data_IF_322348353876
#
_entry.id   IF_322348353876
#
_cell.length_a   1.000
_cell.length_b   1.000
_cell.length_c   1.000
_cell.angle_alpha   90.00
_cell.angle_beta   90.00
_cell.angle_gamma   90.00
#
_symmetry.space_group_name_H-M   'P 1'
#
loop_
_entity.id
_entity.type
_entity.pdbx_description
1 polymer ?
#
# COMPACT_ATOMS: atom_id res chain seq x y z
N UNK A 1 -7.42 8.60 0.79
CA UNK A 1 -7.89 9.87 1.26
C UNK A 1 -8.00 9.89 2.86
N UNK A 2 -9.16 9.67 2.96
CA UNK A 2 -9.93 9.48 4.89
C UNK A 2 -8.88 8.55 5.36
N UNK A 3 -7.91 7.65 5.33
CA UNK A 3 -7.36 7.02 5.95
C UNK A 3 -5.80 7.82 6.27
N UNK A 4 -5.67 8.43 4.81
CA UNK A 4 -4.17 9.47 5.08
C UNK A 4 -4.17 10.75 5.61
N UNK A 5 -5.53 11.42 5.68
CA UNK A 5 -6.19 12.32 6.28
C UNK A 5 -6.37 12.11 8.48
N UNK A 6 -6.10 10.67 8.71
CA UNK A 6 -6.28 10.21 10.04
C UNK A 6 -7.79 10.66 10.22
N UNK A 7 -8.84 10.63 9.13
CA UNK A 7 -9.97 11.23 9.32
C UNK A 7 -10.64 9.90 9.35
N UNK A 8 -11.71 9.40 10.96
CA UNK A 8 -12.44 8.17 10.44
C UNK A 8 -13.80 8.60 9.72
N UNK A 9 -13.63 7.34 8.86
CA UNK A 9 -14.79 7.42 7.59
C UNK A 9 -15.48 5.95 7.51
N UNK A 10 -16.86 6.10 7.46
CA UNK A 10 -17.80 4.62 7.07
C UNK A 10 -18.11 5.01 5.45
N UNK A 11 -18.25 4.19 4.77
CA UNK A 11 -18.58 4.07 3.22
C UNK A 11 -19.98 2.95 3.00
N UNK A 12 -20.69 3.05 2.18
CA UNK A 12 -21.40 1.72 2.34
C UNK A 12 -22.63 1.48 3.06
N UNK A 13 -23.04 2.81 3.89
CA UNK A 13 -24.00 2.81 4.71
C UNK A 13 -25.41 3.20 4.56
N UNK A 14 -25.70 2.78 3.00
CA UNK A 14 -27.17 3.13 2.36
C UNK A 14 -28.04 4.32 2.88
N UNK A 15 -29.14 4.37 2.58
CA UNK A 15 -29.73 5.86 3.09
C UNK A 15 -30.08 5.45 4.31
N UNK A 16 -29.23 6.36 5.30
CA UNK A 16 -29.66 7.31 6.60
C UNK A 16 -29.77 8.42 6.81
N UNK A 17 -29.42 9.65 5.43
CA UNK A 17 -29.53 10.56 5.53
C UNK A 17 -30.77 11.12 5.99
N UNK A 18 -32.07 10.60 5.80
CA UNK A 18 -33.78 11.21 6.50
C UNK A 18 -33.14 11.07 7.72
N UNK A 19 -32.99 10.14 8.69
CA UNK A 19 -32.83 10.26 9.90
C UNK A 19 -31.72 10.64 10.51
N UNK A 20 -31.21 12.02 10.03
CA UNK A 20 -29.85 12.63 10.79
C UNK A 20 -30.48 14.21 10.39
N UNK A 21 -30.96 15.16 11.44
CA UNK A 21 -30.79 16.46 11.02
C UNK A 21 -29.63 17.19 11.67
N UNK A 22 -29.59 18.38 10.81
CA UNK A 22 -28.59 19.35 11.63
C UNK A 22 -28.38 20.00 12.72
N UNK A 23 -27.45 19.65 13.46
CA UNK A 23 -27.20 19.79 14.86
C UNK A 23 -27.45 18.50 16.00
N UNK A 24 -27.74 17.22 15.19
CA UNK A 24 -27.88 16.15 15.96
C UNK A 24 -26.29 15.42 16.22
N UNK A 25 -26.36 14.79 17.66
CA UNK A 25 -24.89 14.21 17.72
C UNK A 25 -25.01 12.61 17.30
N UNK A 26 -23.65 12.78 16.78
CA UNK A 26 -23.15 11.11 15.51
C UNK A 26 -21.91 10.70 15.94
N UNK A 27 -21.91 9.34 16.12
CA UNK A 27 -20.84 8.72 16.48
C UNK A 27 -20.13 8.18 15.08
N UNK A 28 -19.04 8.07 14.89
CA UNK A 28 -18.29 7.31 13.69
C UNK A 28 -17.57 6.79 13.84
N UNK A 29 -18.04 5.55 13.76
CA UNK A 29 -17.03 4.36 14.25
C UNK A 29 -16.28 3.36 13.23
N UNK A 30 -15.09 4.12 12.94
CA UNK A 30 -14.07 3.70 11.99
C UNK A 30 -13.62 2.42 11.83
N UNK A 31 -13.30 1.68 12.60
CA UNK A 31 -12.92 0.60 12.78
C UNK A 31 -13.88 -1.32 13.13
N UNK A 32 -15.14 -0.38 13.24
CA UNK A 32 -16.38 -1.46 13.57
C UNK A 32 -16.89 -1.12 12.23
N UNK A 33 -16.90 0.33 11.07
CA UNK A 33 -17.45 0.23 10.32
C UNK A 33 -18.88 0.55 10.73
N UNK A 34 -19.03 1.46 11.88
CA UNK A 34 -20.66 1.98 12.28
C UNK A 34 -20.81 3.13 12.18
N UNK A 35 -21.97 3.72 12.30
CA UNK A 35 -22.50 5.06 12.31
C UNK A 35 -23.47 4.97 13.60
N UNK A 36 -23.80 5.98 14.45
CA UNK A 36 -24.46 5.27 15.69
C UNK A 36 -25.11 7.23 15.66
N UNK A 37 -26.58 6.94 15.54
CA UNK A 37 -27.18 8.48 15.46
C UNK A 37 -27.94 8.24 16.85
N UNK A 38 -27.89 9.70 17.34
CA UNK A 38 -28.81 9.88 18.45
C UNK A 38 -28.36 9.04 19.74
N UNK A 39 -26.83 9.04 19.90
CA UNK A 39 -26.31 7.83 20.58
C UNK A 39 -26.52 8.33 22.43
N UNK A 40 -26.92 7.37 23.12
CA UNK A 40 -27.33 7.57 24.46
C UNK A 40 -26.48 7.88 25.51
N UNK A 41 -26.25 8.80 26.48
CA UNK A 41 -25.10 9.20 27.58
C UNK A 41 -24.06 8.03 27.78
N UNK A 42 -24.42 6.41 28.07
CA UNK A 42 -23.64 5.24 27.93
C UNK A 42 -23.08 5.30 26.80
N UNK A 43 -23.68 5.02 25.60
CA UNK A 43 -22.82 5.07 25.10
C UNK A 43 -21.75 6.15 24.16
N UNK A 44 -22.30 7.38 24.27
CA UNK A 44 -21.03 8.53 24.28
C UNK A 44 -20.27 8.41 25.14
N UNK A 45 -20.52 7.91 26.71
CA UNK A 45 -19.26 7.73 27.65
C UNK A 45 -18.17 6.44 27.43
N UNK A 46 -18.71 5.39 26.61
CA UNK A 46 -17.65 4.34 26.36
C UNK A 46 -17.12 5.12 25.35
N UNK A 47 -17.48 5.33 23.77
CA UNK A 47 -16.76 5.82 23.06
C UNK A 47 -16.06 7.05 23.30
N UNK A 48 -16.00 8.25 24.38
CA UNK A 48 -15.41 8.73 24.57
C UNK A 48 -14.00 8.22 25.99
N UNK A 49 -14.52 7.30 26.39
CA UNK A 49 -13.16 6.35 26.87
C UNK A 49 -12.35 5.81 25.86
N UNK A 50 -13.20 4.96 25.00
CA UNK A 50 -12.19 4.21 24.13
C UNK A 50 -11.12 5.27 23.02
N UNK A 51 -11.78 6.79 22.70
CA UNK A 51 -11.11 7.85 22.01
C UNK A 51 -9.60 8.13 22.90
N UNK A 52 -10.13 8.00 24.63
CA UNK A 52 -9.13 8.29 25.16
C UNK A 52 -7.90 7.55 25.33
N UNK A 53 -8.28 6.01 25.54
CA UNK A 53 -7.49 4.76 25.46
C UNK A 53 -6.55 5.38 23.83
N UNK A 54 -7.09 5.32 23.22
CA UNK A 54 -6.66 5.66 21.54
C UNK A 54 -5.26 6.94 21.79
N UNK A 55 -5.94 7.99 22.36
CA UNK A 55 -4.86 8.84 22.53
C UNK A 55 -3.90 8.41 23.61
N UNK A 56 -3.94 7.71 24.83
CA UNK A 56 -2.90 7.96 25.27
C UNK A 56 -2.15 6.46 24.88
N UNK A 57 -2.49 5.69 24.33
CA UNK A 57 -1.91 4.24 23.43
C UNK A 57 -0.91 5.52 22.28
N UNK A 58 -1.08 6.32 21.76
CA UNK A 58 -0.88 7.56 20.64
C UNK A 58 0.45 7.54 21.01
N UNK A 59 0.25 8.38 22.49
CA UNK A 59 1.52 9.20 22.93
C UNK A 59 2.47 7.93 23.73
N UNK A 60 2.03 7.07 23.99
CA UNK A 60 3.36 5.88 23.87
C UNK A 60 3.90 5.11 23.26
N UNK A 61 3.03 4.77 22.06
CA UNK A 61 3.81 5.20 20.54
C UNK A 61 4.74 6.28 20.07
N UNK A 62 4.36 7.06 20.78
CA UNK A 62 5.38 8.55 20.14
C UNK A 62 6.92 7.70 20.60
N UNK A 63 6.68 7.37 21.82
CA UNK A 63 8.41 6.46 22.67
C UNK A 63 9.24 5.97 20.97
N UNK A 64 8.48 5.26 21.02
CA UNK A 64 9.01 4.13 19.45
C UNK A 64 8.85 4.84 17.76
N UNK A 65 8.94 5.95 18.36
CA UNK A 65 9.21 6.75 16.66
C UNK A 65 10.51 6.64 16.64
N UNK A 66 11.49 6.95 17.22
CA UNK A 66 13.27 6.77 17.05
C UNK A 66 13.96 5.79 17.34
N UNK A 67 12.98 4.85 17.95
CA UNK A 67 13.67 3.48 17.61
C UNK A 67 13.36 2.25 16.52
N UNK A 68 14.20 1.70 15.84
CA UNK A 68 14.19 0.74 15.20
C UNK A 68 13.30 -0.28 15.18
N UNK A 69 12.59 -0.96 14.09
CA UNK A 69 12.00 -2.01 14.23
C UNK A 69 12.94 -3.44 14.46
N UNK A 70 13.14 -3.61 15.33
CA UNK A 70 14.22 -5.06 15.55
C UNK A 70 13.63 -5.93 16.00
N UNK A 71 13.10 -7.43 15.75
CA UNK A 71 12.28 -8.03 16.52
C UNK A 71 13.45 -8.71 17.50
N UNK A 72 12.46 -9.65 18.48
CA UNK A 72 13.25 -9.65 20.00
C UNK A 72 14.56 -10.69 20.22
N UNK A 73 14.47 -11.28 18.83
CA UNK A 73 15.93 -12.07 18.17
C UNK A 73 16.64 -11.24 17.37
N UNK A 74 16.28 -10.30 17.48
CA UNK A 74 17.62 -9.15 16.75
C UNK A 74 17.26 -9.26 15.29
N UNK A 75 16.14 -9.96 14.45
CA UNK A 75 16.14 -9.43 12.91
C UNK A 75 15.55 -7.96 12.64
N UNK A 76 15.84 -7.13 11.94
CA UNK A 76 15.33 -5.61 11.42
C UNK A 76 14.34 -5.73 10.24
N UNK A 77 13.42 -4.94 10.46
CA UNK A 77 12.23 -4.75 9.73
C UNK A 77 12.46 -3.62 9.35
N UNK A 78 11.84 -3.12 8.14
CA UNK A 78 11.67 -1.99 7.67
C UNK A 78 10.63 -1.74 7.00
N UNK A 79 10.24 -0.12 8.15
CA UNK A 79 8.44 0.15 8.16
C UNK A 79 8.63 1.60 7.25
N UNK A 80 8.27 1.64 5.92
CA UNK A 80 8.18 2.94 5.00
C UNK A 80 6.61 3.40 5.23
N UNK A 81 6.71 4.36 4.64
CA UNK A 81 5.34 4.92 4.57
C UNK A 81 4.94 5.26 3.06
N UNK A 82 3.28 4.95 3.30
CA UNK A 82 2.78 4.82 1.66
C UNK A 82 2.47 6.38 2.15
N UNK A 83 2.04 6.85 0.73
CA UNK A 83 1.78 8.41 0.60
C UNK A 83 1.20 9.25 -0.94
N UNK A 84 0.46 9.37 -0.40
CA UNK A 84 -0.51 10.02 -1.87
C UNK A 84 -0.22 10.99 -2.64
N UNK A 85 -0.25 12.54 -1.17
CA UNK A 85 0.17 13.72 -1.48
C UNK A 85 2.00 13.76 -0.80
N UNK A 86 2.13 15.00 -1.29
CA UNK A 86 4.00 15.52 -1.00
C UNK A 86 3.83 16.18 0.25
N UNK A 87 2.75 16.42 0.98
CA UNK A 87 2.97 16.78 2.82
C UNK A 87 2.45 15.87 3.54
N UNK A 88 2.24 14.83 2.75
CA UNK A 88 1.93 13.33 3.80
C UNK A 88 3.62 13.12 4.32
N UNK A 89 4.46 13.65 3.49
CA UNK A 89 6.15 13.02 3.99
C UNK A 89 6.47 13.56 5.17
N UNK A 90 6.12 14.57 5.69
CA UNK A 90 6.29 15.31 6.97
C UNK A 90 5.89 13.95 8.30
N UNK A 91 4.63 13.55 7.86
CA UNK A 91 4.13 12.84 8.66
C UNK A 91 4.51 11.08 8.61
N UNK A 92 5.26 10.65 7.94
CA UNK A 92 6.19 9.58 7.82
C UNK A 92 7.55 9.43 8.05
N UNK A 93 8.27 11.08 8.27
CA UNK A 93 9.05 11.57 9.11
C UNK A 93 8.60 11.89 10.71
N UNK A 94 7.59 12.53 10.92
CA UNK A 94 6.97 12.25 12.31
C UNK A 94 6.71 10.70 13.12
N UNK A 95 6.40 9.94 12.65
CA UNK A 95 5.69 8.57 12.84
C UNK A 95 7.46 7.76 12.78
N UNK A 96 7.88 7.90 12.40
CA UNK A 96 9.32 7.42 12.38
C UNK A 96 9.45 6.35 11.38
N UNK A 97 9.31 6.48 10.05
CA UNK A 97 8.88 5.72 8.76
C UNK A 97 10.66 5.73 8.13
N UNK A 98 10.91 4.64 7.77
CA UNK A 98 12.65 4.55 7.44
C UNK A 98 12.40 4.98 6.07
N UNK A 99 11.47 5.46 5.10
CA UNK A 99 11.86 5.87 3.65
C UNK A 99 9.82 5.96 3.38
N UNK A 100 9.60 6.33 1.86
CA UNK A 100 8.64 5.93 0.82
C UNK A 100 8.68 4.98 0.23
N UNK A 101 8.27 3.78 0.58
CA UNK A 101 7.84 2.50 0.24
C UNK A 101 6.62 2.47 -1.49
N UNK A 102 5.76 3.63 -0.88
CA UNK A 102 5.00 3.24 -1.82
C UNK A 102 4.37 4.92 -2.04
N UNK A 103 4.67 5.87 -3.18
CA UNK A 103 4.23 7.04 -3.46
C UNK A 103 2.87 7.01 -4.50
N UNK A 104 1.96 6.83 -4.43
CA UNK A 104 0.91 6.65 -5.07
C UNK A 104 0.72 7.98 -6.10
N UNK A 105 0.93 8.32 -7.31
CA UNK A 105 1.02 9.57 -8.32
C UNK A 105 -0.11 9.66 -8.73
N UNK A 106 -1.33 9.31 -8.68
CA UNK A 106 -2.72 9.49 -9.45
C UNK A 106 -3.20 10.81 -9.06
N UNK A 107 -2.81 11.25 -7.71
CA UNK A 107 -3.28 12.86 -7.16
C UNK A 107 -3.39 13.74 -8.55
N UNK A 108 -2.26 13.67 -8.94
CA UNK A 108 -1.74 14.21 -9.95
C UNK A 108 -2.55 14.80 -11.38
N UNK A 109 -3.31 13.69 -11.54
CA UNK A 109 -4.26 13.83 -12.59
C UNK A 109 -6.08 13.86 -11.98
N UNK A 110 -6.02 14.07 -10.21
CA UNK A 110 -7.40 13.77 -9.93
C UNK A 110 -7.86 15.98 -10.11
N UNK A 111 -8.73 15.86 -11.04
CA UNK A 111 -9.73 17.47 -10.58
C UNK A 111 -9.00 17.72 -11.80
N UNK A 112 -8.23 17.94 -12.79
CA UNK A 112 -7.69 18.19 -13.66
C UNK A 112 -8.40 17.65 -15.04
N UNK A 113 -8.39 18.93 -16.18
CA UNK A 113 -9.15 18.73 -17.06
C UNK A 113 -7.96 18.26 -18.02
N UNK A 114 -7.35 18.79 -18.05
CA UNK A 114 -5.71 18.66 -18.73
C UNK A 114 -4.88 17.68 -18.41
N UNK A 115 -3.99 17.16 -19.33
CA UNK A 115 -2.52 16.38 -18.85
C UNK A 115 -1.79 16.94 -17.77
N UNK A 116 -1.19 16.78 -16.82
CA UNK A 116 0.28 16.89 -16.30
C UNK A 116 0.91 17.24 -17.26
N UNK A 117 1.99 18.06 -17.02
CA UNK A 117 3.26 18.38 -17.95
C UNK A 117 4.26 17.72 -17.05
N UNK A 118 5.48 17.29 -18.07
CA UNK A 118 6.55 16.94 -17.09
C UNK A 118 7.27 17.64 -16.00
N UNK A 119 7.20 19.13 -16.44
CA UNK A 119 7.74 20.14 -15.14
C UNK A 119 6.73 19.81 -13.94
N UNK A 120 5.08 19.98 -13.68
CA UNK A 120 4.32 19.26 -12.90
C UNK A 120 4.28 18.56 -12.07
N UNK A 121 4.69 17.28 -13.16
CA UNK A 121 5.52 15.93 -12.26
C UNK A 121 6.45 16.82 -11.56
N UNK A 122 7.82 16.68 -11.93
CA UNK A 122 9.19 16.95 -11.43
C UNK A 122 8.84 17.81 -10.15
N UNK A 123 8.12 18.99 -10.20
CA UNK A 123 8.26 19.99 -8.94
C UNK A 123 7.20 18.95 -7.85
N UNK A 124 6.39 18.46 -8.18
CA UNK A 124 5.87 17.30 -7.35
C UNK A 124 6.75 15.95 -6.77
N UNK A 125 7.35 15.61 -7.48
CA UNK A 125 8.24 14.46 -7.26
C UNK A 125 9.94 15.33 -6.71
N UNK A 126 10.64 15.95 -6.81
CA UNK A 126 11.54 16.77 -6.35
C UNK A 126 11.03 17.05 -5.08
N UNK A 127 10.25 17.50 -4.95
CA UNK A 127 9.84 18.39 -3.31
C UNK A 127 9.89 17.18 -2.19
N UNK A 128 8.88 16.00 -2.90
CA UNK A 128 8.95 14.57 -2.15
C UNK A 128 10.45 14.16 -1.57
N UNK A 129 11.32 14.19 -3.14
CA UNK A 129 12.67 13.36 -2.62
C UNK A 129 13.32 14.28 -1.71
N UNK A 130 13.84 15.38 -2.29
CA UNK A 130 14.27 16.37 -1.14
C UNK A 130 13.94 16.27 0.32
N UNK A 131 12.45 16.48 0.55
CA UNK A 131 11.87 16.13 2.04
C UNK A 131 12.55 14.80 2.73
N UNK A 132 12.70 13.90 2.09
CA UNK A 132 13.33 12.65 2.55
C UNK A 132 14.69 12.87 2.72
N UNK A 133 15.34 13.50 2.45
CA UNK A 133 16.82 13.49 3.09
C UNK A 133 17.65 12.89 2.74
N UNK A 134 17.53 11.94 1.33
CA UNK A 134 18.31 10.74 0.99
C UNK A 134 17.58 9.59 1.71
N UNK A 135 16.31 9.43 2.30
CA UNK A 135 16.02 8.61 2.33
C UNK A 135 15.29 7.67 1.10
N UNK A 136 14.82 6.42 0.52
CA UNK A 136 14.43 6.19 -0.35
C UNK A 136 13.19 6.24 -0.38
N UNK A 137 13.00 6.84 -1.74
CA UNK A 137 11.30 7.36 -2.18
C UNK A 137 10.93 5.62 -3.54
N UNK A 138 9.97 5.16 -3.05
CA UNK A 138 9.64 4.16 -4.22
C UNK A 138 8.65 4.92 -4.94
N UNK A 139 9.05 5.26 -6.08
CA UNK A 139 7.54 5.93 -7.09
C UNK A 139 6.80 4.92 -7.45
N UNK A 140 5.63 4.78 -7.34
CA UNK A 140 4.68 3.64 -8.82
C UNK A 140 4.33 4.86 -9.49
N UNK A 141 4.28 4.32 -11.22
CA UNK A 141 3.75 4.72 -12.37
C UNK A 141 2.28 4.89 -11.96
N UNK A 142 1.48 5.83 -13.18
CA UNK A 142 0.21 5.80 -13.24
C UNK A 142 -0.39 5.14 -12.93
N UNK A 143 -1.46 4.48 -12.12
CA UNK A 143 -2.37 3.62 -11.54
C UNK A 143 -3.94 4.23 -11.31
N UNK A 144 -4.06 4.18 -13.06
CA UNK A 144 -5.44 5.09 -13.38
C UNK A 144 -6.11 3.85 -14.24
N UNK A 145 -7.69 4.01 -14.27
CA UNK A 145 -8.27 3.46 -15.10
C UNK A 145 -9.02 4.64 -16.24
N UNK A 146 -8.76 3.99 -17.26
CA UNK A 146 -9.43 4.99 -18.33
C UNK A 146 -10.34 5.85 -17.93
N UNK A 147 -11.22 5.39 -17.38
CA UNK A 147 -12.69 5.86 -16.83
C UNK A 147 -12.03 6.93 -16.22
N UNK A 148 -11.32 7.25 -15.71
CA UNK A 148 -11.00 8.49 -14.34
C UNK A 148 -10.10 9.30 -14.89
N UNK A 149 -9.51 8.98 -15.97
CA UNK A 149 -8.65 10.02 -17.12
C UNK A 149 -9.94 10.99 -18.03
N UNK A 150 -10.34 12.56 -17.50
CA UNK A 150 -10.79 13.37 -18.47
C UNK A 150 -10.63 13.75 -19.69
N UNK A 151 -8.92 13.88 -19.91
CA UNK A 151 -8.30 14.07 -21.08
C UNK A 151 -8.48 12.66 -22.57
N UNK A 152 -8.58 11.69 -21.64
CA UNK A 152 -9.13 10.20 -23.10
C UNK A 152 -10.20 10.06 -23.16
N UNK A 153 -10.27 9.83 -24.20
CA UNK A 153 -11.51 9.27 -24.76
C UNK A 153 -12.07 8.14 -23.41
N UNK A 154 -13.01 7.96 -22.94
CA UNK A 154 -13.61 7.42 -22.13
C UNK A 154 -13.85 6.42 -23.13
N UNK A 155 -13.83 4.69 -22.75
CA UNK A 155 -13.70 3.92 -23.58
C UNK A 155 -15.20 3.27 -23.02
N UNK A 156 -16.12 3.81 -24.43
CA UNK A 156 -17.83 3.53 -24.52
C UNK A 156 -17.81 2.37 -23.60
N UNK A 157 -18.11 2.47 -22.78
CA UNK A 157 -18.49 0.74 -21.95
C UNK A 157 -17.54 0.05 -21.86
N UNK A 158 -16.57 -0.07 -21.28
CA UNK A 158 -15.86 -0.64 -20.79
C UNK A 158 -16.68 -1.45 -19.32
N UNK A 159 -16.85 -2.53 -19.10
CA UNK A 159 -18.24 -3.43 -18.13
C UNK A 159 -16.91 -3.47 -17.00
N UNK A 160 -16.16 -3.89 -17.12
CA UNK A 160 -15.43 -4.28 -16.12
C UNK A 160 -14.40 -3.44 -15.67
N UNK A 161 -14.01 -1.97 -15.81
CA UNK A 161 -12.85 -1.42 -15.55
C UNK A 161 -11.34 -1.51 -14.88
N UNK A 162 -11.94 -2.60 -13.70
CA UNK A 162 -11.02 -3.38 -12.56
C UNK A 162 -9.65 -4.41 -13.87
N UNK A 163 -10.76 -4.86 -14.84
CA UNK A 163 -10.19 -6.19 -15.39
C UNK A 163 -9.67 -5.60 -16.99
N UNK A 164 -9.79 -4.12 -17.19
CA UNK A 164 -9.87 -3.41 -18.44
C UNK A 164 -8.09 -2.83 -18.70
N UNK A 165 -8.42 -1.58 -19.09
CA UNK A 165 -7.81 -0.49 -19.64
C UNK A 165 -7.18 0.46 -18.56
N UNK A 166 -6.27 -0.17 -17.94
CA UNK A 166 -5.76 0.90 -16.44
C UNK A 166 -4.05 0.69 -16.64
N UNK A 167 -3.74 1.48 -15.72
CA UNK A 167 -2.25 1.29 -14.87
C UNK A 167 -1.26 1.31 -16.26
N UNK A 168 -0.85 0.50 -15.92
CA UNK A 168 0.75 0.13 -16.83
C UNK A 168 -0.23 -0.42 -18.23
N UNK A 169 -1.20 -0.85 -18.31
CA UNK A 169 -1.83 -1.19 -19.93
C UNK A 169 -2.17 0.42 -20.56
N UNK A 170 -2.67 1.35 -19.89
CA UNK A 170 -3.44 2.36 -20.05
C UNK A 170 -2.04 3.47 -20.75
N UNK A 171 -0.75 2.71 -19.43
CA UNK A 171 0.38 4.03 -19.97
C UNK A 171 1.26 3.44 -20.99
N UNK A 172 1.57 2.16 -21.89
CA UNK A 172 1.74 1.40 -22.66
C UNK A 172 1.14 1.86 -23.86
N UNK A 173 -0.39 1.99 -23.83
CA UNK A 173 -1.24 2.59 -24.88
C UNK A 173 -1.01 3.77 -25.37
N UNK A 174 -0.63 4.87 -23.98
CA UNK A 174 -0.42 6.65 -24.44
C UNK A 174 0.92 6.74 -23.78
N UNK A 175 1.90 6.24 -25.09
CA UNK A 175 3.47 6.40 -24.58
C UNK A 175 3.71 8.02 -24.08
N UNK A 176 3.42 9.20 -24.84
CA UNK A 176 3.70 10.30 -24.73
C UNK A 176 3.38 10.86 -23.19
N UNK A 177 2.29 10.40 -22.74
CA UNK A 177 1.76 10.64 -21.21
C UNK A 177 2.59 9.78 -20.69
N UNK A 178 2.83 8.77 -20.84
CA UNK A 178 4.05 7.37 -19.80
C UNK A 178 5.51 8.53 -19.89
N UNK A 179 6.21 8.44 -21.40
CA UNK A 179 6.71 9.02 -21.14
C UNK A 179 7.41 10.66 -20.94
N UNK A 180 6.22 11.22 -20.59
CA UNK A 180 6.38 13.04 -19.72
C UNK A 180 6.29 12.23 -18.50
N UNK A 181 5.64 10.88 -17.88
CA UNK A 181 5.82 10.82 -15.91
C UNK A 181 7.18 10.40 -16.00
N UNK A 182 7.84 9.51 -16.82
CA UNK A 182 9.39 8.48 -16.98
C UNK A 182 10.32 9.69 -16.76
N UNK A 183 10.52 10.52 -18.06
CA UNK A 183 10.86 11.66 -17.87
C UNK A 183 11.40 12.80 -16.34
N UNK A 184 9.65 12.71 -16.10
CA UNK A 184 9.97 14.03 -14.79
C UNK A 184 10.61 12.92 -13.76
N UNK A 185 10.09 11.27 -13.24
CA UNK A 185 10.50 10.60 -12.13
C UNK A 185 12.33 10.67 -12.61
N UNK A 186 13.00 10.46 -13.05
CA UNK A 186 14.42 10.35 -13.89
C UNK A 186 15.19 12.07 -13.28
N UNK A 187 14.42 12.78 -14.01
CA UNK A 187 14.69 13.99 -13.53
C UNK A 187 14.72 14.16 -11.93
N UNK A 188 13.77 14.01 -11.42
CA UNK A 188 14.18 13.91 -9.52
C UNK A 188 15.28 13.47 -9.18
N UNK A 189 15.60 11.86 -9.66
CA UNK A 189 16.15 11.05 -9.24
C UNK A 189 17.60 11.79 -8.97
N UNK A 190 17.80 12.75 -10.07
CA UNK A 190 19.28 13.32 -9.66
C UNK A 190 18.96 14.33 -8.20
N UNK A 191 17.71 14.17 -7.38
CA UNK A 191 18.48 15.07 -6.32
C UNK A 191 17.98 13.96 -5.07
N UNK A 192 17.66 12.84 -5.00
CA UNK A 192 18.35 11.50 -4.16
C UNK A 192 17.62 9.96 -4.65
N UNK A 193 17.75 9.30 -3.58
CA UNK A 193 17.00 7.61 -3.98
C UNK A 193 15.90 8.03 -4.05
N UNK A 194 15.47 7.74 -5.40
CA UNK A 194 14.03 7.29 -6.28
C UNK A 194 14.28 5.90 -6.40
N UNK A 195 13.42 5.12 -6.30
CA UNK A 195 13.14 3.89 -6.79
C UNK A 195 11.98 3.81 -7.83
N UNK A 196 11.67 2.96 -9.04
CA UNK A 196 10.52 3.09 -9.74
C UNK A 196 10.47 2.00 -10.14
N UNK A 197 8.35 1.47 -9.71
CA UNK A 197 8.19 0.68 -10.23
C UNK A 197 6.55 0.75 -10.76
N UNK A 198 6.28 -0.18 -11.20
CA UNK A 198 5.27 -0.50 -12.24
C UNK A 198 4.37 -1.33 -11.76
N UNK A 199 3.05 -1.26 -12.16
CA UNK A 199 2.13 -1.28 -11.38
C UNK A 199 1.11 -2.39 -12.60
N UNK A 200 0.44 -3.32 -11.52
CA UNK A 200 -0.19 -4.03 -13.05
C UNK A 200 0.15 -4.88 -13.78
N UNK A 201 1.22 -4.82 -13.94
CA UNK A 201 2.38 -6.35 -14.10
C UNK A 201 1.30 -7.68 -14.33
N UNK A 202 1.28 -8.42 -15.65
CA UNK A 202 0.71 -9.43 -15.76
C UNK A 202 1.43 -10.44 -16.74
N UNK A 203 2.47 -9.97 -17.28
CA UNK A 203 3.31 -10.51 -18.38
C UNK A 203 4.37 -10.06 -18.22
N UNK A 204 5.43 -10.74 -18.70
CA UNK A 204 6.82 -10.24 -18.56
C UNK A 204 7.17 -9.26 -19.99
N UNK A 205 6.03 -9.33 -21.10
CA UNK A 205 6.67 -8.56 -21.94
C UNK A 205 6.14 -7.13 -21.82
N UNK A 206 4.68 -7.40 -20.91
CA UNK A 206 4.66 -6.00 -20.41
C UNK A 206 5.69 -4.88 -19.29
N UNK A 207 6.35 -5.91 -18.84
CA UNK A 207 7.11 -5.15 -18.07
C UNK A 207 8.77 -4.78 -19.04
N UNK A 208 9.21 -5.58 -19.94
CA UNK A 208 10.12 -5.09 -21.38
C UNK A 208 9.80 -3.95 -21.69
N UNK A 209 8.35 -4.05 -22.53
CA UNK A 209 8.02 -2.87 -23.28
C UNK A 209 7.84 -1.76 -21.77
N UNK A 210 7.78 -1.71 -20.61
CA UNK A 210 7.78 -1.03 -19.75
C UNK A 210 9.41 -0.08 -19.52
N UNK A 211 9.85 -1.42 -19.35
CA UNK A 211 11.56 -1.03 -19.30
C UNK A 211 12.17 -0.39 -20.87
N UNK A 212 11.61 -0.31 -22.13
CA UNK A 212 12.01 0.08 -23.28
C UNK A 212 11.57 1.63 -23.23
N UNK A 213 10.60 2.00 -22.61
CA UNK A 213 10.00 3.35 -22.80
C UNK A 213 11.05 4.04 -21.49
N UNK A 214 11.53 3.38 -20.37
CA UNK A 214 12.18 4.32 -19.28
C UNK A 214 13.43 4.48 -20.34
N UNK A 215 13.98 3.26 -20.89
CA UNK A 215 15.36 3.52 -21.39
C UNK A 215 15.18 4.94 -22.47
N UNK A 216 14.21 4.66 -23.20
CA UNK A 216 14.04 5.75 -24.37
C UNK A 216 14.12 7.20 -23.81
N UNK A 217 13.49 7.19 -22.58
CA UNK A 217 13.06 8.49 -21.56
C UNK A 217 14.76 8.56 -20.95
N UNK A 218 15.50 8.20 -20.40
CA UNK A 218 17.02 8.16 -20.44
C UNK A 218 17.61 8.92 -21.08
N UNK A 219 17.99 8.23 -22.63
CA UNK A 219 18.10 8.75 -23.81
C UNK A 219 17.89 10.39 -24.13
N UNK A 220 16.81 10.25 -24.13
CA UNK A 220 16.05 11.80 -24.29
C UNK A 220 16.58 12.71 -23.00
N UNK A 221 16.90 11.96 -21.98
CA UNK A 221 17.47 13.50 -20.98
C UNK A 221 19.25 13.67 -20.94
N UNK A 222 19.90 12.12 -21.46
CA UNK A 222 21.23 12.32 -21.78
C UNK A 222 21.26 13.44 -22.96
N UNK A 223 20.60 13.20 -24.13
CA UNK A 223 20.91 13.82 -25.62
C UNK A 223 20.77 15.53 -24.86
N UNK A 224 19.41 15.89 -24.12
CA UNK A 224 19.13 16.77 -23.39
C UNK A 224 20.15 17.54 -22.37
N UNK A 225 20.92 16.94 -21.99
CA UNK A 225 21.86 17.39 -20.90
C UNK A 225 21.27 17.19 -19.51
N UNK A 226 20.43 16.70 -19.59
CA UNK A 226 19.82 16.61 -17.97
C UNK A 226 20.06 15.76 -17.55
N UNK A 227 20.55 15.92 -15.80
CA UNK A 227 20.85 14.68 -14.86
C UNK A 227 20.00 14.16 -14.69
N UNK A 228 20.02 13.12 -14.17
CA UNK A 228 19.14 11.75 -13.64
C UNK A 228 20.02 11.14 -13.19
N UNK A 229 19.48 10.02 -12.23
CA UNK A 229 20.31 8.84 -11.63
C UNK A 229 20.37 7.38 -12.99
N UNK A 230 21.27 6.89 -13.29
CA UNK A 230 21.31 6.18 -14.11
C UNK A 230 21.23 4.46 -13.85
N UNK A 231 21.95 4.57 -12.51
CA UNK A 231 21.83 2.96 -11.59
C UNK A 231 19.98 3.13 -10.94
N UNK A 232 19.02 4.08 -11.40
CA UNK A 232 17.71 3.91 -11.00
C UNK A 232 16.98 2.42 -10.31
N UNK A 233 16.86 1.97 -9.75
CA UNK A 233 16.28 0.70 -9.36
C UNK A 233 15.01 0.87 -10.03
N UNK A 234 14.68 -0.35 -10.80
CA UNK A 234 13.51 -1.02 -11.34
C UNK A 234 12.60 -2.31 -10.53
N UNK A 235 11.30 -1.97 -10.07
CA UNK A 235 10.49 -2.61 -9.88
C UNK A 235 9.86 -3.03 -10.23
N UNK A 236 8.83 -4.10 -9.40
CA UNK A 236 7.49 -3.95 -10.23
C UNK A 236 6.09 -4.72 -8.96
N UNK A 237 5.17 -3.99 -9.20
CA UNK A 237 4.46 -4.38 -8.05
C UNK A 237 3.90 -5.98 -8.61
N UNK A 238 3.57 -6.70 -7.30
CA UNK A 238 3.09 -8.21 -7.42
C UNK A 238 1.32 -8.19 -7.12
N UNK A 239 0.58 -8.05 -7.57
CA UNK A 239 -1.05 -7.60 -7.51
C UNK A 239 -1.62 -8.54 -8.36
N UNK A 240 -1.10 -9.19 -9.35
CA UNK A 240 -2.17 -10.14 -10.40
C UNK A 240 -1.71 -11.56 -9.71
N UNK A 241 -2.46 -12.53 -9.78
CA UNK A 241 -2.32 -13.64 -9.64
C UNK A 241 -1.10 -14.50 -10.88
N UNK A 242 -1.21 -13.80 -12.25
CA UNK A 242 -0.46 -14.33 -13.06
C UNK A 242 1.50 -13.57 -13.01
N UNK A 243 1.39 -12.82 -12.31
CA UNK A 243 2.68 -12.56 -11.98
C UNK A 243 3.50 -13.50 -10.86
N UNK A 244 2.76 -13.65 -10.19
CA UNK A 244 2.80 -14.32 -8.36
C UNK A 244 3.60 -16.22 -9.09
N UNK A 245 2.58 -16.39 -10.02
CA UNK A 245 2.51 -17.35 -11.00
C UNK A 245 4.41 -17.86 -11.99
N UNK A 246 4.63 -16.74 -12.38
CA UNK A 246 5.64 -16.11 -13.09
C UNK A 246 6.71 -15.87 -12.50
N UNK A 247 6.61 -15.76 -11.22
CA UNK A 247 7.59 -14.70 -10.53
C UNK A 247 8.93 -15.28 -10.46
N UNK A 248 9.63 -16.53 -10.52
CA UNK A 248 10.60 -16.47 -11.03
C UNK A 248 11.11 -16.48 -12.36
N UNK A 249 10.63 -15.95 -13.15
CA UNK A 249 11.01 -15.41 -14.65
C UNK A 249 11.20 -14.08 -14.34
N UNK A 250 10.41 -12.68 -13.02
CA UNK A 250 10.82 -11.78 -12.99
C UNK A 250 11.81 -11.63 -12.13
N UNK A 251 12.53 -12.43 -11.30
CA UNK A 251 13.56 -11.99 -10.52
C UNK A 251 15.08 -11.68 -11.62
N UNK A 252 14.51 -12.17 -12.65
CA UNK A 252 15.96 -11.74 -13.58
C UNK A 252 15.50 -10.04 -14.47
N UNK A 253 14.81 -9.66 -14.14
CA UNK A 253 13.99 -8.45 -15.20
C UNK A 253 13.72 -7.59 -14.02
N UNK A 254 13.71 -6.91 -12.53
CA UNK A 254 13.65 -6.43 -11.58
C UNK A 254 14.84 -6.21 -10.32
N UNK A 255 14.89 -5.26 -9.82
CA UNK A 255 15.77 -5.19 -8.35
C UNK A 255 15.31 -5.48 -7.55
N UNK A 256 13.28 -5.24 -7.52
CA UNK A 256 12.77 -5.73 -6.20
C UNK A 256 11.60 -5.83 -6.51
N UNK A 257 10.63 -6.61 -5.63
CA UNK A 257 9.21 -6.59 -6.15
C UNK A 257 8.26 -5.74 -4.53
N UNK A 258 7.02 -5.49 -5.00
CA UNK A 258 5.84 -4.84 -3.29
C UNK A 258 5.01 -5.44 -4.01
N UNK A 259 4.28 -6.00 -3.09
CA UNK A 259 3.35 -6.84 -2.87
C UNK A 259 2.08 -6.19 -3.04
N UNK A 260 1.26 -6.27 -3.88
CA UNK A 260 -0.19 -5.03 -3.67
C UNK A 260 -0.89 -5.76 -3.06
N UNK A 261 -1.77 -5.81 -1.90
CA UNK A 261 -2.21 -7.18 -1.18
C UNK A 261 -3.86 -6.67 -1.64
N UNK A 262 -4.30 -5.41 -1.83
CA UNK A 262 -5.16 -5.09 -2.30
C UNK A 262 -6.04 -5.38 -3.68
N UNK A 263 -4.71 -5.28 -4.49
CA UNK A 263 -6.00 -5.51 -6.05
C UNK A 263 -5.42 -7.44 -6.67
N UNK A 264 -4.42 -7.95 -5.24
CA UNK A 264 -4.34 -9.13 -5.23
C UNK A 264 -5.15 -10.08 -4.47
N UNK A 265 -5.87 -9.37 -3.58
CA UNK A 265 -7.04 -9.98 -2.65
C UNK A 265 -8.41 -10.02 -3.54
N UNK A 266 -8.54 -8.75 -4.47
CA UNK A 266 -9.54 -8.82 -5.39
C UNK A 266 -9.60 -9.63 -7.25
N UNK A 267 -8.51 -10.24 -7.24
CA UNK A 267 -8.17 -11.01 -8.69
C UNK A 267 -8.02 -12.19 -8.04
N UNK A 268 -7.51 -12.68 -6.64
CA UNK A 268 -7.49 -14.03 -6.67
C UNK A 268 -8.61 -14.23 -5.95
N UNK A 269 -10.08 -13.32 -5.09
CA UNK A 269 -10.89 -14.28 -5.20
C UNK A 269 -12.18 -13.82 -5.90
N UNK A 270 -11.34 -13.29 -7.29
CA UNK A 270 -12.61 -12.60 -8.07
C UNK A 270 -13.72 -11.60 -7.14
N UNK A 271 -13.36 -10.56 -6.35
CA UNK A 271 -14.35 -10.24 -5.51
C UNK A 271 -13.88 -8.47 -5.82
N UNK A 272 -14.64 -7.69 -6.39
CA UNK A 272 -14.74 -6.48 -6.37
C UNK A 272 -15.11 -5.80 -5.21
N UNK A 273 -13.96 -5.01 -4.79
CA UNK A 273 -14.05 -4.82 -2.96
C UNK A 273 -14.83 -3.46 -3.11
N UNK A 274 -15.27 -2.62 -4.22
CA UNK A 274 -16.27 -0.98 -4.24
C UNK A 274 -17.50 -1.70 -4.65
N UNK A 275 -17.84 -3.40 -4.79
CA UNK A 275 -19.43 -3.30 -5.13
C UNK A 275 -19.88 -4.24 -3.41
N UNK A 276 -20.68 -3.08 -2.65
CA UNK A 276 -21.62 -3.71 -1.80
C UNK A 276 -22.28 -5.01 -1.63
N UNK A 277 -22.74 -5.68 -2.68
CA UNK A 277 -23.50 -7.02 -3.11
C UNK A 277 -21.98 -8.39 -2.86
N UNK A 278 -20.97 -8.25 -2.88
CA UNK A 278 -19.89 -9.10 -2.63
C UNK A 278 -18.32 -8.72 -1.77
N UNK A 279 -18.85 -7.74 -1.64
CA UNK A 279 -17.45 -6.91 -0.96
C UNK A 279 -17.08 -7.64 0.54
N UNK A 280 -17.92 -8.30 1.51
CA UNK A 280 -18.34 -9.51 2.24
C UNK A 280 -17.07 -10.57 2.01
N UNK A 281 -17.08 -10.77 0.83
CA UNK A 281 -16.29 -12.02 0.24
C UNK A 281 -14.89 -11.47 0.25
N UNK A 282 -14.57 -10.06 0.34
CA UNK A 282 -13.02 -9.48 0.18
C UNK A 282 -12.53 -9.86 1.36
N UNK A 283 -11.95 -10.59 1.52
CA UNK A 283 -10.86 -11.61 2.92
C UNK A 283 -9.37 -11.68 2.71
N UNK A 284 -8.51 -10.52 3.32
CA UNK A 284 -7.12 -11.27 3.75
C UNK A 284 -7.12 -12.28 3.90
N UNK A 285 -7.37 -12.70 4.82
CA UNK A 285 -7.28 -13.59 5.52
C UNK A 285 -7.61 -15.37 4.94
N UNK A 286 -7.90 -15.00 3.45
CA UNK A 286 -8.11 -16.29 2.52
C UNK A 286 -7.10 -16.95 2.71
N UNK A 287 -7.01 -18.49 2.74
CA UNK A 287 -6.18 -19.37 2.32
C UNK A 287 -5.48 -19.26 1.24
N UNK A 288 -6.43 -19.00 -0.13
CA UNK A 288 -5.89 -18.58 -1.19
C UNK A 288 -4.87 -17.41 -1.34
N UNK A 289 -5.22 -16.51 -0.87
CA UNK A 289 -4.52 -15.07 -0.72
C UNK A 289 -3.13 -15.27 0.02
N UNK A 290 -3.49 -15.89 1.20
CA UNK A 290 -2.28 -16.26 1.99
C UNK A 290 -1.10 -16.91 1.54
N UNK A 291 -1.50 -18.34 0.60
CA UNK A 291 -0.58 -18.94 -0.17
C UNK A 291 0.25 -18.07 -1.44
N UNK A 292 -0.71 -16.69 -2.34
CA UNK A 292 -0.04 -16.48 -3.22
C UNK A 292 1.00 -15.59 -2.36
N UNK A 293 0.74 -14.92 -1.29
CA UNK A 293 1.60 -13.63 -0.36
C UNK A 293 3.33 -14.82 0.15
N UNK A 294 2.77 -15.95 0.56
CA UNK A 294 4.13 -16.77 0.80
C UNK A 294 4.63 -17.24 -0.48
N UNK A 295 3.86 -17.87 -1.71
CA UNK A 295 4.46 -17.80 -2.74
C UNK A 295 5.24 -16.61 -3.12
N UNK A 296 4.73 -15.80 -3.14
CA UNK A 296 5.89 -14.31 -3.68
C UNK A 296 7.07 -14.32 -2.81
N UNK A 297 6.77 -13.86 -1.55
CA UNK A 297 7.83 -14.21 -0.83
C UNK A 297 8.94 -14.90 -0.78
N UNK A 298 8.48 -16.25 -0.49
CA UNK A 298 9.34 -16.96 -0.63
C UNK A 298 10.38 -17.49 -2.06
N UNK A 299 10.02 -17.02 -3.11
CA UNK A 299 10.25 -16.57 -4.58
C UNK A 299 11.27 -15.36 -4.69
N UNK A 300 10.99 -14.65 -3.96
CA UNK A 300 11.63 -13.61 -3.95
C UNK A 300 13.06 -13.59 -3.20
N UNK A 301 13.08 -14.30 -1.85
CA UNK A 301 13.61 -14.63 -0.90
C UNK A 301 14.72 -15.83 -1.58
N UNK A 302 14.25 -16.76 -2.07
CA UNK A 302 15.32 -17.86 -2.88
C UNK A 302 16.54 -17.20 -3.84
N UNK A 303 15.55 -15.48 -4.47
CA UNK A 303 16.62 -15.47 -5.51
C UNK A 303 17.58 -13.96 -4.59
N UNK A 304 17.62 -13.74 -3.53
CA UNK A 304 18.13 -12.77 -2.93
C UNK A 304 17.39 -10.91 -3.54
N UNK A 305 16.14 -11.60 -3.71
CA UNK A 305 15.37 -10.37 -4.36
C UNK A 305 14.61 -9.38 -3.26
N UNK A 306 14.58 -8.15 -2.89
CA UNK A 306 13.64 -7.47 -2.09
C UNK A 306 12.51 -7.49 -2.23
N UNK A 307 11.81 -7.88 -1.15
CA UNK A 307 10.16 -7.87 -1.03
C UNK A 307 9.74 -6.97 -0.44
N UNK A 308 8.98 -6.38 -0.68
CA UNK A 308 7.83 -5.42 0.33
C UNK A 308 6.53 -5.67 0.08
N UNK A 309 5.86 -5.42 1.21
CA UNK A 309 3.96 -5.32 1.17
C UNK A 309 3.70 -4.00 1.45
N UNK A 310 3.40 -3.51 0.18
CA UNK A 310 1.96 -2.13 0.51
C UNK A 310 0.81 -1.42 0.49
N UNK A 311 0.10 -2.98 0.08
CA UNK A 311 -1.49 -3.31 0.37
C UNK A 311 -1.99 -3.06 1.97
N UNK A 312 -3.68 -2.64 2.34
CA UNK A 312 -3.75 -2.44 3.67
C UNK A 312 -3.39 -3.76 4.19
N UNK A 313 -3.42 -4.62 4.21
CA UNK A 313 -3.15 -5.94 5.20
C UNK A 313 -2.02 -5.32 5.72
N UNK A 314 -0.60 -5.03 5.16
CA UNK A 314 0.65 -4.44 5.75
C UNK A 314 0.46 -3.72 7.01
N UNK A 315 -0.54 -3.12 6.96
CA UNK A 315 -0.78 -2.01 7.86
C UNK A 315 -1.47 -2.23 9.65
N UNK A 316 -2.17 -3.60 8.95
CA UNK A 316 -2.96 -4.19 9.87
C UNK A 316 -2.37 -5.19 11.11
N UNK A 317 -2.02 -4.67 12.59
CA UNK A 317 -1.11 -5.87 13.30
C UNK A 317 -1.72 -7.11 13.44
N UNK A 318 -2.96 -7.43 12.57
CA UNK A 318 -3.54 -8.56 13.06
C UNK A 318 -2.32 -9.86 11.89
N UNK A 319 -2.12 -9.27 10.92
CA UNK A 319 -1.31 -9.96 9.68
C UNK A 319 0.13 -9.77 10.33
N UNK A 320 0.66 -8.88 11.15
CA UNK A 320 1.91 -9.08 11.20
C UNK A 320 2.78 -10.11 11.46
N UNK A 321 2.40 -10.38 12.58
CA UNK A 321 2.59 -11.65 12.54
C UNK A 321 2.88 -12.94 12.03
N UNK A 322 1.73 -13.13 11.04
CA UNK A 322 2.12 -14.08 9.83
C UNK A 322 2.63 -13.49 8.68
N UNK A 323 3.02 -12.15 8.24
CA UNK A 323 3.43 -11.69 7.48
C UNK A 323 5.09 -11.86 7.70
N UNK A 324 5.53 -11.78 8.90
CA UNK A 324 6.70 -12.18 9.20
C UNK A 324 7.48 -13.20 9.19
N UNK A 325 6.36 -14.16 9.54
CA UNK A 325 6.45 -16.00 9.71
C UNK A 325 6.78 -16.13 8.44
N UNK A 326 5.98 -15.47 6.86
CA UNK A 326 6.14 -16.02 5.66
C UNK A 326 7.26 -15.59 5.21
N UNK A 327 8.37 -14.46 5.85
CA UNK A 327 9.59 -14.28 5.68
C UNK A 327 9.60 -12.78 4.92
N UNK A 328 8.31 -12.31 5.19
CA UNK A 328 8.52 -10.44 4.75
C UNK A 328 9.43 -9.72 5.77
N UNK A 329 10.14 -8.60 5.53
CA UNK A 329 11.00 -7.87 6.33
C UNK A 329 11.01 -6.24 6.01
N UNK A 330 9.98 -6.03 4.90
CA UNK A 330 9.79 -4.87 4.54
C UNK A 330 8.31 -4.56 4.36
N UNK A 331 7.70 -3.66 5.02
CA UNK A 331 6.42 -3.00 5.35
C UNK A 331 6.38 -1.45 4.54
N UNK A 332 5.15 -1.38 3.93
CA UNK A 332 5.24 0.44 3.12
C UNK A 332 4.19 0.53 3.33
N UNK A 333 3.57 1.06 4.39
CA UNK A 333 1.96 1.07 5.43
C UNK A 333 1.38 2.52 5.48
N UNK A 334 0.22 3.36 5.68
CA UNK A 334 -0.23 4.20 6.08
C UNK A 334 0.59 5.00 7.00
N UNK A 335 1.38 5.98 7.16
CA UNK A 335 2.07 7.03 8.13
C UNK A 335 1.16 6.21 9.87
N UNK A 336 0.39 6.18 10.06
CA UNK A 336 -0.62 6.02 10.42
C UNK A 336 -0.53 4.85 11.37
N UNK A 337 -0.34 3.78 10.60
CA UNK A 337 0.33 2.31 11.01
C UNK A 337 1.58 2.03 11.33
N UNK A 338 2.43 2.52 11.18
CA UNK A 338 4.00 2.43 11.40
C UNK A 338 4.32 2.38 12.77
N UNK A 339 4.06 3.24 13.76
CA UNK A 339 4.44 2.99 15.00
C UNK A 339 3.25 1.67 15.94
N UNK A 340 2.56 1.73 15.27
CA UNK A 340 1.81 0.40 16.09
C UNK A 340 2.78 -1.00 15.21
N UNK A 341 2.84 -1.12 13.76
CA UNK A 341 3.25 -2.39 13.69
C UNK A 341 5.35 -2.33 13.91
N UNK A 342 5.27 -1.11 14.33
CA UNK A 342 6.80 -1.07 14.89
C UNK A 342 6.71 -1.58 16.77
N UNK A 343 5.31 -1.77 17.16
CA UNK A 343 5.10 -1.95 18.17
C UNK A 343 4.92 -3.61 18.77
N UNK A 344 4.02 -4.09 17.41
CA UNK A 344 4.68 -5.68 17.44
C UNK A 344 5.66 -6.11 16.90
N UNK A 345 6.19 -5.50 15.63
CA UNK A 345 7.55 -6.28 15.34
C UNK A 345 8.80 -6.35 16.56
N UNK A 346 8.58 -5.24 17.40
CA UNK A 346 9.75 -5.43 18.42
C UNK A 346 9.36 -6.03 19.70
N UNK A 347 8.13 -7.00 19.85
CA UNK A 347 7.60 -7.61 20.60
C UNK A 347 7.08 -9.10 20.21
N UNK A 348 7.56 -9.80 19.21
CA UNK A 348 7.52 -10.84 18.64
C UNK A 348 8.98 -11.53 18.21
N UNK A 349 9.22 -12.62 18.47
CA UNK A 349 10.67 -13.16 17.81
C UNK A 349 9.96 -13.50 16.19
N UNK A 350 10.96 -13.88 15.14
CA UNK A 350 10.64 -14.32 14.11
C UNK A 350 10.45 -15.92 14.19
N UNK A 351 10.97 -16.68 15.31
CA UNK A 351 10.78 -18.11 15.31
C UNK A 351 9.54 -18.32 16.15
N UNK A 352 8.62 -17.47 16.56
CA UNK A 352 7.30 -17.32 16.96
C UNK A 352 6.07 -16.91 15.66
N UNK A 353 6.77 -16.11 14.97
CA UNK A 353 5.98 -15.71 13.77
C UNK A 353 6.00 -17.08 12.76
N UNK A 354 6.96 -17.46 12.52
CA UNK A 354 6.62 -19.06 11.75
C UNK A 354 6.16 -20.19 12.12
N UNK A 355 5.96 -20.00 13.26
CA UNK A 355 5.13 -21.37 14.29
C UNK A 355 3.26 -20.68 13.50
N UNK A 356 3.18 -18.84 13.34
CA UNK A 356 2.11 -18.81 13.21
C UNK A 356 1.87 -19.04 12.27
N UNK A 357 2.49 -18.75 10.88
CA UNK A 357 2.26 -19.51 9.59
C UNK A 357 2.47 -20.75 9.57
N UNK A 358 3.06 -21.50 9.86
CA UNK A 358 2.93 -23.01 9.88
C UNK A 358 1.63 -23.57 10.14
N UNK A 359 1.04 -22.78 11.50
CA UNK A 359 -0.23 -23.46 12.02
C UNK A 359 -1.09 -22.94 10.71
N UNK A 360 -1.25 -21.70 10.36
CA UNK A 360 -2.46 -20.86 9.19
C UNK A 360 -1.84 -21.56 7.99
N UNK A 361 -1.08 -22.35 6.99
CA UNK A 361 -0.82 -23.10 6.69
C UNK A 361 -2.18 -25.03 6.44
N UNK A 362 -1.94 -24.91 7.42
CA UNK A 362 -3.28 -26.00 7.45
C UNK A 362 -4.43 -25.89 7.64
N UNK A 363 -4.96 -24.63 7.86
CA UNK A 363 -6.30 -24.18 8.06
C UNK A 363 -6.99 -23.59 6.53
N UNK A 364 -8.38 -24.15 6.49
CA UNK A 364 -9.31 -24.36 5.48
C UNK A 364 -9.94 -23.10 5.03
N UNK A 365 -10.15 -22.04 5.89
CA UNK A 365 -11.11 -20.76 6.05
C UNK A 365 -10.64 -19.86 6.87
N UNK A 366 -10.85 -18.69 5.79
CA UNK A 366 -10.78 -17.14 6.70
C UNK A 366 -10.87 -16.96 7.85
N UNK A 367 -12.40 -17.29 8.52
CA UNK A 367 -12.69 -17.13 9.63
C UNK A 367 -11.89 -17.65 10.35
N UNK A 368 -11.51 -19.22 10.08
CA UNK A 368 -10.18 -20.16 11.09
C UNK A 368 -8.98 -19.06 11.36
N UNK A 369 -8.21 -18.65 10.22
CA UNK A 369 -7.50 -17.97 9.96
C UNK A 369 -7.38 -16.40 11.04
N UNK A 370 -8.08 -16.28 10.90
CA UNK A 370 -8.92 -14.51 11.19
C UNK A 370 -8.64 -14.67 12.68
N UNK A 371 -9.36 -15.39 13.06
CA UNK A 371 -9.59 -15.83 14.85
C UNK A 371 -8.51 -16.45 15.34
N UNK A 372 -7.50 -17.54 14.76
CA UNK A 372 -6.35 -17.96 15.15
C UNK A 372 -5.66 -16.67 15.42
N UNK A 373 -5.17 -15.85 14.21
CA UNK A 373 -4.25 -14.44 14.37
C UNK A 373 -4.44 -13.83 15.45
N UNK A 374 -6.35 -13.66 15.91
CA UNK A 374 -6.65 -12.58 17.00
C UNK A 374 -6.45 -13.27 18.22
N UNK A 375 -6.21 -14.60 18.58
CA UNK A 375 -5.66 -15.41 19.26
C UNK A 375 -4.14 -15.44 19.82
N UNK A 376 -3.60 -15.18 18.55
CA UNK A 376 -1.88 -15.29 18.84
C UNK A 376 -1.18 -13.66 19.32
N UNK A 377 -2.31 -12.56 18.60
CA UNK A 377 -2.11 -11.32 18.63
C UNK A 377 -2.28 -10.74 20.46
N UNK A 378 -3.54 -11.37 20.67
CA UNK A 378 -4.21 -11.13 22.09
C UNK A 378 -3.02 -11.81 23.06
N UNK A 379 -2.38 -13.00 23.05
CA UNK A 379 -1.24 -13.60 23.61
C UNK A 379 -0.01 -12.05 24.21
N UNK A 380 0.70 -11.46 22.75
CA UNK A 380 1.24 -10.33 22.89
C UNK A 380 0.93 -9.12 23.41
N UNK A 381 -0.99 -8.38 23.26
CA UNK A 381 -1.31 -7.57 23.28
C UNK A 381 -2.58 -8.24 23.62
N UNK A 382 -3.34 -8.03 25.15
CA UNK A 382 -4.06 -8.10 25.70
C UNK A 382 -5.23 -7.25 25.45
N UNK A 383 -4.83 -6.32 25.39
CA UNK A 383 -5.62 -4.43 24.94
C UNK A 383 -6.52 -5.02 23.51
N UNK A 384 -5.86 -5.58 22.74
CA UNK A 384 -6.83 -5.91 21.30
C UNK A 384 -8.01 -6.77 21.73
N UNK A 385 -9.03 -6.55 20.88
CA UNK A 385 -9.97 -7.37 21.27
C UNK A 385 -10.46 -8.49 20.53
N UNK A 386 -10.83 -9.54 20.97
CA UNK A 386 -11.12 -10.57 19.99
C UNK A 386 -12.41 -10.56 19.15
#
# INVERSE_FOLDING_TARGET
>A
VAEGLGIPGVVGIGPFLTDVSGGDTVIIDGDQGQIVLHPDEETLARYRHEVEEQRSLATKLEMLRELPAITKDGELISLMGNIEFPYEVEQCQERGADGIGLYRTEFIYLGRDDDPTEELHFEAYSGVVQAMKGQPVIMRTLDLGADKMRSLPNPEDERNPFLGLRSIRLALRNRDLFGTQLRAILRASSMGEIRIMFPLISTIIELRQARMVLADAMEDLEEAGIAFDRDMKVGMMVEVPSAIMMMDRFVEEVDFFSIGTNDLIQYCLAVDRSNKDVANLYTASDPAVVRMIEMAVRTANEHDIPVSLCGQMGGNPLYTMLLLGLGLRSFSVTPTAVPELKRVCRSVSIDQCERVAEQVRTMESALAIKTFLMEELSKVFPEFPL
#
